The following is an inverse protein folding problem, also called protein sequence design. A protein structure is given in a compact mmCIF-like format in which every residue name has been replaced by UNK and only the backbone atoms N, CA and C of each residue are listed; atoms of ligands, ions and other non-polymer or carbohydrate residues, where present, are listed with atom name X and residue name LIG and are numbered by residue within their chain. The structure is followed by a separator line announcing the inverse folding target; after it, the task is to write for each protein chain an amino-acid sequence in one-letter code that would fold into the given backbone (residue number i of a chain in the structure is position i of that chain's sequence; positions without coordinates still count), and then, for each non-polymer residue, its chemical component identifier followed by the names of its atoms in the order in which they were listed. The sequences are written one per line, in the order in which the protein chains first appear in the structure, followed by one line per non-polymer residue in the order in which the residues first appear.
data_IF_676192748274
#
_entry.id   IF_676192748274
#
_cell.length_a   1.000
_cell.length_b   1.000
_cell.length_c   1.000
_cell.angle_alpha   90.00
_cell.angle_beta   90.00
_cell.angle_gamma   90.00
#
_symmetry.space_group_name_H-M   'P 1'
#
loop_
_entity.id
_entity.type
_entity.pdbx_description
1 polymer ?
#
# COMPACT_ATOMS: atom_id res chain seq x y z
N UNK A 1 7.26 5.86 -5.18
CA UNK A 1 6.04 5.79 -6.14
C UNK A 1 4.93 6.88 -5.82
N UNK A 2 4.38 7.44 -6.64
CA UNK A 2 3.34 8.45 -6.74
C UNK A 2 2.45 8.13 -5.77
N UNK A 3 1.97 9.17 -5.14
CA UNK A 3 0.87 9.19 -4.25
C UNK A 3 -0.24 9.65 -4.96
N UNK A 4 -1.31 9.35 -4.56
CA UNK A 4 -2.60 9.65 -4.90
C UNK A 4 -3.80 10.72 -3.97
N UNK A 5 -3.97 11.20 -4.64
CA UNK A 5 -5.00 11.91 -3.74
C UNK A 5 -6.04 10.82 -3.01
N UNK A 6 -5.97 9.49 -3.23
CA UNK A 6 -7.36 8.73 -2.55
C UNK A 6 -6.18 8.32 -1.10
N UNK A 7 -5.35 9.06 -1.12
CA UNK A 7 -4.04 8.13 0.35
C UNK A 7 -3.35 6.99 -0.20
N UNK A 8 -3.66 6.53 -1.49
CA UNK A 8 -2.46 5.37 -1.51
C UNK A 8 -1.36 5.86 -2.73
N UNK A 9 -0.70 4.77 -2.35
CA UNK A 9 0.22 4.90 -3.56
C UNK A 9 0.02 4.24 -5.28
N UNK A 10 0.82 5.10 -5.43
CA UNK A 10 0.60 4.05 -7.64
C UNK A 10 0.53 2.87 -7.63
N UNK A 11 -0.14 2.06 -7.95
CA UNK A 11 0.48 0.71 -8.24
C UNK A 11 -0.48 0.23 -9.22
N UNK A 12 -0.38 1.00 -10.38
CA UNK A 12 -0.49 1.12 -12.02
C UNK A 12 -0.36 2.07 -13.05
N UNK A 13 -0.65 2.39 -13.83
CA UNK A 13 -0.95 3.42 -15.00
C UNK A 13 -2.11 2.88 -15.78
N UNK A 14 -2.82 4.35 -15.92
CA UNK A 14 -3.73 4.46 -17.06
C UNK A 14 -3.38 5.74 -18.40
N UNK A 15 -4.23 4.71 -19.45
CA UNK A 15 -4.03 5.46 -20.71
C UNK A 15 -4.59 6.86 -21.00
N UNK A 16 -4.24 8.09 -21.00
CA UNK A 16 -5.05 9.21 -21.31
C UNK A 16 -4.68 9.64 -22.28
N UNK A 17 -5.49 9.94 -24.01
CA UNK A 17 -4.95 10.03 -24.82
C UNK A 17 -3.58 9.16 -25.11
N UNK A 18 -2.58 10.04 -25.59
CA UNK A 18 -1.10 9.16 -25.79
C UNK A 18 -0.23 9.19 -24.57
N UNK A 19 -0.60 9.43 -23.37
CA UNK A 19 -0.11 8.90 -22.02
C UNK A 19 -0.15 8.41 -21.37
N UNK A 20 0.71 7.57 -20.76
CA UNK A 20 0.37 6.76 -19.36
C UNK A 20 0.14 7.89 -18.19
N UNK A 21 -0.18 7.28 -17.38
CA UNK A 21 -0.27 8.40 -16.40
C UNK A 21 -0.38 7.17 -14.87
N UNK A 22 0.10 7.70 -13.77
CA UNK A 22 -0.23 6.80 -12.42
C UNK A 22 -1.42 7.33 -12.05
N UNK A 23 -1.93 5.39 -11.69
CA UNK A 23 -3.13 5.67 -11.04
C UNK A 23 -3.26 4.18 -9.61
N UNK A 24 -4.22 4.90 -8.27
CA UNK A 24 -4.40 3.36 -7.74
C UNK A 24 -5.36 2.62 -8.24
N UNK A 25 -5.11 1.35 -8.49
CA UNK A 25 -5.37 -0.03 -9.28
C UNK A 25 -6.77 -0.37 -8.30
N UNK A 26 -6.20 -0.07 -6.44
CA UNK A 26 -7.22 -0.26 -5.66
C UNK A 26 -8.75 0.60 -5.28
N UNK A 27 -8.50 1.77 -5.73
CA UNK A 27 -9.67 2.82 -5.38
C UNK A 27 -10.15 3.15 -7.28
N UNK A 28 -9.22 2.69 -8.31
CA UNK A 28 -10.32 3.16 -9.45
C UNK A 28 -11.77 2.46 -9.43
N UNK A 29 -12.25 3.56 -9.79
CA UNK A 29 -13.97 3.54 -10.10
C UNK A 29 -14.54 3.18 -8.61
N UNK A 30 -13.65 3.62 -7.19
CA UNK A 30 -14.43 3.55 -6.09
C UNK A 30 -14.49 4.76 -5.86
N UNK A 31 -13.01 5.57 -5.97
CA UNK A 31 -12.89 6.83 -5.36
C UNK A 31 -12.07 7.72 -6.98
N UNK A 32 -13.03 8.66 -7.29
CA UNK A 32 -12.23 10.05 -8.63
C UNK A 32 -11.24 10.02 -8.02
N UNK A 33 -10.69 10.10 -6.77
CA UNK A 33 -8.97 10.83 -6.33
C UNK A 33 -7.89 9.85 -6.66
N UNK A 34 -8.51 8.26 -6.46
CA UNK A 34 -7.68 7.66 -7.15
C UNK A 34 -6.73 7.80 -8.44
N UNK A 35 -7.04 8.57 -9.70
CA UNK A 35 -6.50 9.12 -10.93
C UNK A 35 -6.24 10.45 -10.64
N UNK A 36 -5.91 11.00 -9.53
CA UNK A 36 -5.18 12.57 -9.57
C UNK A 36 -4.18 11.98 -8.58
N UNK A 37 -2.78 12.33 -9.06
CA UNK A 37 -1.71 12.64 -8.35
C UNK A 37 -1.67 13.62 -7.16
N UNK A 38 -1.20 13.04 -5.74
CA UNK A 38 -0.98 14.15 -4.82
C UNK A 38 -0.01 15.17 -4.80
N UNK A 39 0.01 16.37 -5.51
CA UNK A 39 1.31 17.31 -5.78
C UNK A 39 1.95 17.61 -4.59
N UNK A 40 0.94 17.80 -3.30
CA UNK A 40 1.59 17.96 -2.22
C UNK A 40 1.51 16.63 -1.30
N UNK A 41 2.35 15.78 -1.41
CA UNK A 41 2.21 14.61 -0.80
C UNK A 41 2.29 14.82 1.16
N UNK A 42 1.64 13.98 1.40
CA UNK A 42 2.40 14.16 3.07
C UNK A 42 3.10 13.86 3.36
N UNK A 43 4.11 14.18 4.53
CA UNK A 43 5.23 13.68 4.91
C UNK A 43 5.17 12.57 5.59
N UNK A 44 6.08 11.54 5.27
CA UNK A 44 6.30 10.52 5.89
C UNK A 44 7.23 10.20 6.94
N UNK A 45 8.32 11.20 6.78
CA UNK A 45 9.54 11.19 8.10
C UNK A 45 8.45 10.71 9.28
N UNK A 46 9.75 9.58 9.78
CA UNK A 46 9.27 8.96 10.97
C UNK A 46 7.75 8.46 11.56
N UNK A 47 7.09 8.10 10.10
CA UNK A 47 5.72 7.36 10.40
C UNK A 47 6.10 6.25 9.93
N UNK A 48 5.42 5.07 10.65
CA UNK A 48 5.60 3.82 10.61
C UNK A 48 4.34 3.42 9.82
N UNK A 49 4.05 2.21 8.86
CA UNK A 49 3.27 1.58 8.48
C UNK A 49 3.27 0.11 8.75
N UNK A 50 2.27 -0.39 9.33
CA UNK A 50 2.01 -2.20 9.15
C UNK A 50 1.48 -2.42 8.32
N UNK A 51 1.43 -4.02 8.31
CA UNK A 51 1.10 -4.89 7.50
C UNK A 51 -0.90 -4.58 7.11
N UNK A 52 -1.57 -4.33 6.44
CA UNK A 52 -3.13 -4.78 6.88
C UNK A 52 -3.42 -5.51 7.62
N UNK A 53 -2.55 -7.08 7.46
CA UNK A 53 -2.88 -8.15 8.33
C UNK A 53 -2.25 -8.35 9.52
N UNK A 54 -1.62 -7.06 9.92
CA UNK A 54 -0.88 -7.08 11.21
C UNK A 54 -1.65 -7.98 12.47
N UNK A 55 -1.46 -8.63 12.97
CA UNK A 55 -1.67 -10.11 14.08
C UNK A 55 -2.13 -11.07 13.56
N UNK A 56 -2.58 -10.98 11.99
CA UNK A 56 -3.33 -12.14 11.67
C UNK A 56 -2.52 -13.31 11.25
N UNK A 57 -2.87 -14.83 11.38
CA UNK A 57 -1.98 -15.64 11.17
C UNK A 57 -2.54 -15.92 9.54
N UNK A 58 -1.38 -16.05 8.78
CA UNK A 58 -2.16 -15.76 7.11
C UNK A 58 -2.00 -17.89 7.14
N UNK A 59 -3.54 -18.49 6.55
CA UNK A 59 -3.67 -19.74 6.51
C UNK A 59 -3.56 -19.65 4.84
N UNK A 60 -3.07 -18.85 4.09
CA UNK A 60 -3.03 -18.94 2.27
C UNK A 60 -1.55 -20.11 2.69
N UNK A 61 -1.91 -21.17 1.42
CA UNK A 61 -0.47 -21.53 0.89
C UNK A 61 0.52 -21.30 0.23
N UNK A 62 0.31 -20.12 0.00
CA UNK A 62 1.47 -19.00 -0.98
C UNK A 62 1.85 -18.02 -0.01
N UNK A 63 2.84 -18.52 0.48
CA UNK A 63 3.63 -16.66 1.55
C UNK A 63 4.86 -16.54 0.95
N UNK A 64 4.79 -15.36 0.50
CA UNK A 64 6.06 -14.69 -0.08
C UNK A 64 6.13 -13.08 0.70
N UNK A 65 6.89 -13.09 1.67
CA UNK A 65 7.27 -12.10 2.04
C UNK A 65 8.41 -11.33 2.10
N UNK A 66 9.22 -10.65 1.52
CA UNK A 66 10.09 -9.84 1.42
C UNK A 66 10.36 -9.33 3.51
N UNK A 67 9.36 -9.17 4.12
CA UNK A 67 9.24 -8.26 5.23
C UNK A 67 9.48 -9.17 6.72
N UNK A 68 9.61 -10.61 6.69
CA UNK A 68 9.94 -11.57 7.70
C UNK A 68 9.04 -11.69 8.09
N UNK A 69 7.77 -12.00 7.46
CA UNK A 69 6.92 -12.79 7.38
C UNK A 69 6.86 -14.41 7.45
N UNK A 70 5.82 -14.68 8.25
CA UNK A 70 5.97 -16.40 8.65
C UNK A 70 4.72 -17.26 8.34
N UNK A 71 4.69 -17.71 7.72
CA UNK A 71 3.40 -18.42 7.27
C UNK A 71 3.02 -19.50 8.95
N UNK A 72 2.06 -19.23 9.24
CA UNK A 72 1.74 -20.33 10.64
C UNK A 72 1.68 -19.29 12.18
N UNK A 73 2.32 -17.79 11.80
CA UNK A 73 2.60 -17.19 13.01
C UNK A 73 1.49 -16.06 12.66
N UNK A 74 1.53 -14.81 13.60
CA UNK A 74 0.87 -14.17 13.36
C UNK A 74 1.84 -12.83 12.64
N UNK A 75 1.12 -12.12 11.77
CA UNK A 75 1.98 -11.09 10.89
C UNK A 75 2.42 -9.63 11.60
N UNK A 76 3.72 -9.20 11.67
CA UNK A 76 4.29 -8.79 12.54
C UNK A 76 5.19 -7.67 12.25
N UNK A 77 4.36 -7.20 10.35
CA UNK A 77 5.24 -6.71 9.74
C UNK A 77 5.62 -4.95 9.66
N UNK A 78 6.47 -4.41 10.23
CA UNK A 78 6.08 -3.18 10.81
C UNK A 78 7.33 -2.55 9.99
N UNK A 79 7.33 -1.29 9.19
CA UNK A 79 8.16 -0.94 7.80
C UNK A 79 7.93 0.75 8.44
N UNK A 80 9.33 1.30 8.44
CA UNK A 80 9.24 3.16 7.69
C UNK A 80 8.11 3.57 6.76
N UNK A 81 7.14 4.17 6.68
CA UNK A 81 6.16 4.47 5.88
C UNK A 81 6.97 5.09 4.81
N UNK A 82 6.54 4.67 3.42
CA UNK A 82 7.13 4.90 2.34
C UNK A 82 5.88 4.42 1.36
N UNK A 83 5.77 5.88 0.44
CA UNK A 83 5.11 5.32 -0.78
C UNK A 83 5.46 4.29 -1.83
N UNK A 84 6.97 3.60 -1.42
CA UNK A 84 7.50 2.70 -1.79
C UNK A 84 6.64 1.30 -1.67
N UNK A 85 6.27 1.14 -0.41
CA UNK A 85 5.46 0.03 -0.01
C UNK A 85 4.66 -0.21 -1.18
N UNK A 86 4.30 -2.00 -1.08
CA UNK A 86 3.40 -2.31 -1.85
C UNK A 86 2.17 -2.31 -1.20
N UNK A 87 1.05 -1.57 -2.00
CA UNK A 87 -0.50 -1.08 -1.56
C UNK A 87 -1.03 -0.37 -0.18
N UNK A 88 0.77 0.47 -0.53
CA UNK A 88 0.96 1.81 0.76
C UNK A 88 -0.55 2.52 0.56
N UNK A 89 -1.03 3.26 1.93
CA UNK A 89 -2.08 3.60 2.18
C UNK A 89 -1.82 4.52 3.29
N UNK A 90 -1.66 6.09 3.24
CA UNK A 90 -1.40 6.45 4.90
C UNK A 90 -2.71 7.04 5.18
N UNK A 91 -3.01 6.82 6.50
CA UNK A 91 -3.61 7.01 7.76
C UNK A 91 -3.56 8.45 9.05
N UNK A 92 -3.40 9.84 8.21
CA UNK A 92 -3.59 10.90 8.63
C UNK A 92 -3.84 10.67 10.52
N UNK A 93 -5.48 9.93 10.54
CA UNK A 93 -5.89 9.98 11.60
C UNK A 93 -5.68 8.55 12.55
N UNK A 94 -4.23 7.72 12.19
CA UNK A 94 -3.83 6.47 12.82
C UNK A 94 -2.57 6.82 12.88
N UNK A 95 -2.11 5.87 14.36
CA UNK A 95 -0.71 6.06 14.61
C UNK A 95 -0.07 5.61 13.44
N UNK A 96 -0.38 4.05 13.04
CA UNK A 96 0.18 3.53 11.44
C UNK A 96 -0.62 3.62 10.43
N UNK A 97 0.47 3.82 8.87
CA UNK A 97 -0.15 3.65 8.14
C UNK A 97 -0.08 1.89 7.74
N UNK A 98 -0.47 1.92 6.32
CA UNK A 98 -1.18 1.01 5.98
C UNK A 98 -0.03 0.48 4.71
N UNK A 99 0.53 -0.91 4.68
CA UNK A 99 1.12 -1.59 2.90
C UNK A 99 0.97 -3.35 3.56
N UNK A 100 0.19 -3.95 2.55
CA UNK A 100 0.47 -4.94 2.22
C UNK A 100 1.92 -5.89 2.04
N UNK A 101 2.23 -6.89 2.84
CA UNK A 101 3.61 -7.12 2.76
C UNK A 101 3.59 -8.72 2.23
N UNK A 102 2.60 -9.00 1.75
CA UNK A 102 2.53 -10.71 0.51
C UNK A 102 2.12 -11.51 1.59
N UNK A 103 1.72 -11.23 3.22
CA UNK A 103 1.53 -12.65 4.11
C UNK A 103 0.45 -14.10 3.28
N UNK A 104 -0.71 -13.22 2.49
CA UNK A 104 -1.31 -13.96 1.93
C UNK A 104 -1.55 -14.60 0.84
N UNK A 105 0.15 -14.03 -0.08
CA UNK A 105 0.34 -14.07 -1.48
C UNK A 105 0.24 -12.82 -2.41
N UNK A 106 1.02 -12.82 -3.43
CA UNK A 106 0.54 -11.80 -4.13
C UNK A 106 -0.30 -12.70 -5.71
N UNK A 107 -0.80 -13.69 -5.35
CA UNK A 107 -1.49 -14.73 -6.85
C UNK A 107 -2.73 -14.38 -7.15
#
# INVERSE_FOLDING_TARGET
MTMMKCGHSANGKRKIGNIWTDCCLICIGLDPKAKIIDEAPPDLNERKARCSYFDSIPKGRNHESNYGCRRGNPCLCEQSSSDKLPFFEHKPNNEYDKFYCGCWGWD
#
